data_IF_770774096088
#
_entry.id   IF_770774096088
#
_cell.length_a   1.000
_cell.length_b   1.000
_cell.length_c   1.000
_cell.angle_alpha   90.00
_cell.angle_beta   90.00
_cell.angle_gamma   90.00
#
_symmetry.space_group_name_H-M   'P 1'
#
loop_
_entity.id
_entity.type
_entity.pdbx_description
1 polymer ?
#
# COMPACT_ATOMS: atom_id res chain seq x y z
N UNK A 1 -39.23 -21.33 -41.43
CA UNK A 1 -37.95 -21.12 -40.70
C UNK A 1 -38.79 -22.16 -39.08
N UNK A 2 -37.94 -23.26 -39.32
CA UNK A 2 -38.64 -24.08 -37.81
C UNK A 2 -38.46 -23.99 -36.43
N UNK A 3 -39.34 -23.86 -35.96
CA UNK A 3 -39.01 -23.71 -34.47
C UNK A 3 -37.54 -24.48 -33.48
N UNK A 4 -37.42 -25.34 -33.95
CA UNK A 4 -36.37 -26.36 -34.07
C UNK A 4 -35.16 -25.59 -33.91
N UNK A 5 -34.98 -25.18 -35.13
CA UNK A 5 -33.66 -24.05 -35.49
C UNK A 5 -33.51 -23.01 -34.76
N UNK A 6 -34.67 -22.16 -34.40
CA UNK A 6 -34.63 -20.90 -33.68
C UNK A 6 -34.05 -21.26 -32.28
N UNK A 7 -34.72 -22.30 -31.73
CA UNK A 7 -34.70 -22.44 -30.09
C UNK A 7 -33.07 -23.29 -30.12
N UNK A 8 -32.39 -23.52 -31.32
CA UNK A 8 -30.90 -23.77 -31.28
C UNK A 8 -29.85 -22.53 -31.55
N UNK A 9 -30.79 -21.21 -31.98
CA UNK A 9 -30.07 -20.32 -32.43
C UNK A 9 -29.88 -19.72 -30.76
N UNK A 10 -31.03 -19.27 -30.28
CA UNK A 10 -31.18 -18.96 -29.03
C UNK A 10 -30.22 -19.85 -27.85
N UNK A 11 -30.11 -21.50 -27.69
CA UNK A 11 -29.23 -21.79 -26.73
C UNK A 11 -27.82 -21.41 -27.64
N UNK A 12 -27.59 -21.20 -28.24
CA UNK A 12 -26.30 -20.67 -28.62
C UNK A 12 -25.95 -19.49 -28.39
N UNK A 13 -26.96 -18.15 -28.43
CA UNK A 13 -26.40 -16.82 -28.13
C UNK A 13 -26.20 -16.82 -26.06
N UNK A 14 -26.99 -18.33 -26.01
CA UNK A 14 -27.01 -18.28 -23.96
C UNK A 14 -26.01 -18.70 -24.17
N UNK A 15 -25.39 -19.75 -24.41
CA UNK A 15 -24.21 -20.04 -24.10
C UNK A 15 -23.06 -19.24 -24.45
N UNK A 16 -22.82 -18.64 -25.30
CA UNK A 16 -22.06 -17.22 -26.24
C UNK A 16 -22.00 -15.86 -24.68
N UNK A 17 -23.31 -16.09 -24.76
CA UNK A 17 -23.25 -14.91 -22.96
C UNK A 17 -22.75 -15.38 -21.60
N UNK A 18 -23.13 -16.20 -21.72
CA UNK A 18 -22.60 -16.79 -20.40
C UNK A 18 -21.31 -17.27 -20.20
N UNK A 19 -20.33 -17.69 -21.45
CA UNK A 19 -19.07 -17.46 -21.72
C UNK A 19 -18.23 -16.08 -21.32
N UNK A 20 -18.78 -15.26 -22.24
CA UNK A 20 -18.40 -13.88 -22.10
C UNK A 20 -18.60 -13.36 -20.52
N UNK A 21 -19.71 -13.53 -20.11
CA UNK A 21 -19.78 -13.25 -18.29
C UNK A 21 -18.88 -13.55 -18.09
N UNK A 22 -18.28 -14.98 -17.90
CA UNK A 22 -17.30 -15.62 -16.92
C UNK A 22 -15.95 -15.19 -17.36
N UNK A 23 -15.31 -14.86 -18.63
CA UNK A 23 -14.59 -14.06 -19.29
C UNK A 23 -14.45 -13.09 -18.53
N UNK A 24 -15.60 -12.05 -18.43
CA UNK A 24 -15.68 -10.82 -17.97
C UNK A 24 -15.10 -10.52 -16.37
N UNK A 25 -16.03 -11.09 -16.00
CA UNK A 25 -16.03 -12.00 -14.22
C UNK A 25 -14.26 -12.27 -14.01
N UNK A 26 -13.74 -13.40 -14.83
CA UNK A 26 -12.36 -13.92 -14.79
C UNK A 26 -11.32 -12.57 -14.47
N UNK A 27 -11.47 -11.69 -15.52
CA UNK A 27 -10.67 -10.71 -15.61
C UNK A 27 -10.55 -9.53 -14.83
N UNK A 28 -12.41 -9.36 -14.23
CA UNK A 28 -12.16 -8.49 -12.98
C UNK A 28 -11.40 -8.72 -11.99
N UNK A 29 -11.46 -10.27 -11.79
CA UNK A 29 -10.63 -10.89 -10.53
C UNK A 29 -9.36 -11.03 -10.80
N UNK A 30 -8.88 -11.01 -11.50
CA UNK A 30 -7.31 -11.21 -12.04
C UNK A 30 -6.92 -9.53 -11.80
N UNK A 31 -7.54 -8.32 -12.28
CA UNK A 31 -7.62 -7.13 -12.05
C UNK A 31 -7.29 -7.10 -10.77
N UNK A 32 -8.67 -7.71 -9.93
CA UNK A 32 -8.48 -7.18 -8.21
C UNK A 32 -6.93 -7.98 -7.83
N UNK A 33 -6.93 -9.01 -7.74
CA UNK A 33 -5.73 -9.78 -8.05
C UNK A 33 -4.17 -9.18 -7.90
N UNK A 34 -4.27 -8.50 -9.07
CA UNK A 34 -2.56 -7.97 -9.41
C UNK A 34 -2.65 -6.53 -8.89
N UNK A 35 -3.98 -5.76 -8.70
CA UNK A 35 -3.71 -4.55 -7.82
C UNK A 35 -3.72 -4.65 -6.39
N UNK A 36 -3.85 -6.11 -5.87
CA UNK A 36 -3.79 -6.43 -4.61
C UNK A 36 -2.12 -6.81 -4.05
N UNK A 37 -1.35 -6.94 -5.58
CA UNK A 37 0.11 -7.32 -5.31
C UNK A 37 1.13 -6.39 -4.47
N UNK A 38 2.69 -6.99 -3.39
CA UNK A 38 2.74 -6.37 -2.95
C UNK A 38 3.93 -5.78 -3.81
N UNK A 39 4.45 -4.77 -3.93
CA UNK A 39 5.37 -4.03 -5.27
C UNK A 39 6.44 -5.38 -5.27
N UNK A 40 7.21 -5.20 -6.48
CA UNK A 40 8.36 -5.37 -6.47
C UNK A 40 9.62 -5.67 -5.89
N UNK A 41 10.34 -6.67 -5.51
CA UNK A 41 11.52 -6.55 -4.14
C UNK A 41 12.52 -5.27 -4.47
N UNK A 42 12.20 -4.71 -3.71
CA UNK A 42 13.89 -3.54 -3.91
C UNK A 42 13.22 -2.36 -5.11
N UNK A 43 12.17 -2.30 -4.82
CA UNK A 43 11.27 -0.80 -5.82
C UNK A 43 11.65 -0.16 -4.97
N UNK A 44 11.25 0.27 -3.81
CA UNK A 44 11.21 1.02 -2.97
C UNK A 44 12.65 0.93 -1.87
N UNK A 45 13.15 0.40 -2.28
CA UNK A 45 14.61 0.90 -0.85
C UNK A 45 15.94 2.16 -1.41
N UNK A 46 15.85 2.46 -2.68
CA UNK A 46 16.01 3.96 -2.82
C UNK A 46 15.39 5.02 -2.22
N UNK A 47 13.55 5.02 -1.88
CA UNK A 47 13.53 5.75 -2.21
C UNK A 47 13.19 6.10 -0.08
N UNK A 48 12.73 4.78 0.15
CA UNK A 48 13.13 4.58 1.70
C UNK A 48 14.73 5.04 2.47
N UNK A 49 15.67 4.60 1.77
CA UNK A 49 16.57 5.18 1.77
C UNK A 49 17.08 7.27 2.00
N UNK A 50 16.65 7.59 0.84
CA UNK A 50 16.34 8.95 0.93
C UNK A 50 15.48 9.69 2.09
N UNK A 51 14.53 9.16 2.30
CA UNK A 51 13.04 9.51 3.18
C UNK A 51 14.30 9.38 4.20
N UNK A 52 15.06 8.43 4.87
CA UNK A 52 15.25 8.12 5.72
C UNK A 52 16.57 9.56 6.44
N UNK A 53 17.61 9.78 4.80
CA UNK A 53 18.34 10.71 4.79
C UNK A 53 17.98 12.01 4.84
N UNK A 54 16.94 12.17 4.24
CA UNK A 54 15.98 13.47 4.54
C UNK A 54 15.49 14.48 5.76
N UNK A 55 15.71 13.17 7.14
CA UNK A 55 15.79 13.55 8.45
C UNK A 55 14.13 13.33 8.89
N UNK A 56 13.20 12.99 7.66
CA UNK A 56 11.68 12.90 8.22
C UNK A 56 11.81 11.67 9.46
N UNK A 57 10.57 11.70 10.39
CA UNK A 57 11.01 10.53 11.30
C UNK A 57 9.43 9.89 10.87
N UNK A 58 9.14 8.26 11.31
CA UNK A 58 7.90 7.83 11.43
C UNK A 58 7.81 6.88 12.30
N UNK A 59 7.05 7.48 13.49
CA UNK A 59 6.36 6.98 14.75
C UNK A 59 5.54 6.04 14.33
N UNK A 60 5.48 5.13 14.69
CA UNK A 60 4.48 4.27 15.18
C UNK A 60 4.68 3.08 16.27
N UNK A 61 3.68 1.93 16.33
CA UNK A 61 3.85 1.10 17.29
C UNK A 61 3.92 -0.40 16.49
N UNK A 62 4.62 -1.33 16.85
CA UNK A 62 4.68 -2.71 16.41
C UNK A 62 3.30 -3.49 16.12
N UNK A 63 2.29 -3.44 17.70
CA UNK A 63 0.68 -3.74 17.45
C UNK A 63 0.33 -2.88 16.50
N UNK A 64 0.47 -1.64 15.82
CA UNK A 64 -0.33 -1.02 15.00
C UNK A 64 -0.96 -1.28 13.49
N UNK A 65 -2.14 -1.77 12.85
CA UNK A 65 -1.89 -2.32 11.88
C UNK A 65 -2.00 -1.68 10.56
N UNK A 66 -1.96 -0.31 10.95
CA UNK A 66 -1.71 0.85 9.74
C UNK A 66 -0.34 0.84 9.71
N UNK A 67 0.69 0.67 11.10
CA UNK A 67 1.77 0.64 10.86
C UNK A 67 2.44 -0.82 9.85
N UNK A 68 2.19 -1.34 9.76
CA UNK A 68 2.11 -2.59 9.07
C UNK A 68 2.01 -2.62 7.69
N UNK A 69 1.13 -1.85 7.65
CA UNK A 69 0.50 -2.09 5.83
C UNK A 69 1.54 -0.72 5.71
N UNK A 70 1.51 0.42 5.99
CA UNK A 70 2.82 1.39 6.03
C UNK A 70 4.02 0.78 5.22
N UNK A 71 4.47 -0.40 5.93
CA UNK A 71 5.76 -1.05 6.05
C UNK A 71 5.43 -2.11 4.81
N UNK A 72 4.39 -2.82 4.71
CA UNK A 72 4.27 -3.34 3.47
C UNK A 72 4.42 -2.73 2.08
N UNK A 73 3.70 -1.72 2.20
CA UNK A 73 3.74 -0.77 0.37
C UNK A 73 5.34 -0.58 0.66
N UNK A 74 6.03 -0.43 1.19
CA UNK A 74 7.55 0.00 0.79
C UNK A 74 8.77 -1.49 0.36
N UNK A 75 7.80 -2.96 0.87
CA UNK A 75 8.20 -4.31 0.69
C UNK A 75 9.51 -4.37 1.05
N UNK A 76 10.46 -4.80 1.03
CA UNK A 76 12.22 -4.90 1.39
C UNK A 76 12.51 -3.77 1.46
N UNK A 77 12.39 -2.16 1.00
CA UNK A 77 12.66 -1.03 1.56
C UNK A 77 11.86 -0.34 2.99
N UNK A 78 11.09 -1.19 3.45
CA UNK A 78 10.85 -1.40 4.88
C UNK A 78 11.59 -0.97 5.94
N UNK A 79 12.49 -1.97 5.69
CA UNK A 79 14.15 -1.73 6.44
C UNK A 79 15.04 -0.18 6.65
N UNK A 80 14.37 0.52 5.96
CA UNK A 80 15.42 1.28 5.31
C UNK A 80 14.60 2.80 5.55
N UNK A 81 13.05 2.78 5.99
CA UNK A 81 12.03 3.23 6.83
C UNK A 81 12.78 3.96 7.80
N UNK A 82 12.95 5.65 8.10
CA UNK A 82 13.17 6.13 9.31
C UNK A 82 12.23 6.13 10.99
N UNK A 83 11.99 4.56 11.24
CA UNK A 83 10.94 4.15 11.71
C UNK A 83 11.61 4.14 13.31
N UNK A 84 10.34 4.88 14.43
CA UNK A 84 10.66 5.61 15.70
C UNK A 84 9.67 4.50 16.51
N UNK A 85 9.97 3.57 17.10
CA UNK A 85 8.89 2.88 17.97
C UNK A 85 8.23 3.51 19.11
N UNK A 86 7.11 3.43 19.27
CA UNK A 86 6.30 4.15 20.37
C UNK A 86 5.71 3.54 21.30
N UNK A 87 5.41 2.23 21.10
CA UNK A 87 5.53 1.39 22.40
C UNK A 87 6.10 0.59 23.08
N UNK A 88 5.84 0.64 24.39
CA UNK A 88 6.87 0.48 25.22
C UNK A 88 6.44 -1.53 25.28
N UNK A 89 7.29 -2.30 25.39
CA UNK A 89 6.62 -4.04 25.90
C UNK A 89 5.53 -4.37 26.44
N UNK A 90 4.47 -5.36 25.40
CA UNK A 90 3.39 -5.79 26.15
C UNK A 90 2.57 -4.96 26.10
N UNK A 91 2.82 -3.37 25.37
CA UNK A 91 1.85 -2.35 25.11
C UNK A 91 1.15 -1.68 25.96
N UNK A 92 2.31 -1.60 27.17
CA UNK A 92 2.08 -1.12 28.61
C UNK A 92 2.15 0.51 28.74
N UNK A 93 2.15 1.20 27.35
CA UNK A 93 2.67 2.89 27.53
C UNK A 93 3.04 3.18 26.05
N UNK A 94 3.78 4.68 25.86
CA UNK A 94 4.39 5.14 24.98
C UNK A 94 5.58 5.12 25.42
N UNK A 95 6.77 5.49 24.57
CA UNK A 95 8.24 5.53 24.83
C UNK A 95 8.48 7.22 25.28
N UNK A 96 9.27 7.23 25.50
CA UNK A 96 9.31 8.55 26.16
C UNK A 96 10.06 9.54 25.06
N UNK A 97 10.61 9.24 24.24
CA UNK A 97 10.74 10.10 22.37
C UNK A 97 9.36 10.50 22.19
N UNK A 98 8.10 9.78 21.89
CA UNK A 98 6.78 9.83 21.44
C UNK A 98 6.05 10.66 22.42
N UNK A 99 6.58 10.68 23.61
CA UNK A 99 5.60 11.38 25.05
C UNK A 99 6.47 12.97 23.97
N UNK A 100 7.03 13.01 24.26
CA UNK A 100 8.44 14.35 23.97
C UNK A 100 7.91 14.64 22.60
N UNK A 101 8.49 14.17 21.75
CA UNK A 101 7.71 14.55 20.52
C UNK A 101 5.50 14.65 19.96
N UNK A 102 5.13 14.85 21.24
CA UNK A 102 3.39 14.44 21.32
C UNK A 102 3.10 14.09 20.23
N UNK A 103 3.26 12.63 19.84
CA UNK A 103 3.24 11.89 19.41
C UNK A 103 1.68 11.18 19.98
N UNK A 104 0.40 11.70 19.18
CA UNK A 104 -0.52 10.81 19.86
C UNK A 104 -1.65 9.95 18.97
N UNK A 105 -1.47 9.79 17.79
CA UNK A 105 -1.82 9.00 16.94
C UNK A 105 -0.30 8.03 15.80
N UNK A 106 -0.84 6.95 15.59
CA UNK A 106 -0.43 5.95 15.11
C UNK A 106 -0.78 5.60 13.07
N UNK A 107 0.00 5.71 12.31
CA UNK A 107 1.50 6.04 11.95
C UNK A 107 1.11 7.85 12.21
N UNK A 108 2.29 8.08 12.61
CA UNK A 108 2.44 9.48 12.32
C UNK A 108 3.69 10.17 11.72
N UNK A 109 3.91 10.53 10.93
CA UNK A 109 4.96 10.91 9.54
C UNK A 109 5.05 12.31 10.64
N UNK A 110 6.84 12.86 10.84
CA UNK A 110 7.35 13.76 10.92
C UNK A 110 8.37 14.05 10.31
N UNK A 111 7.93 15.41 9.19
CA UNK A 111 9.08 16.20 8.43
C UNK A 111 9.84 17.36 8.52
N UNK A 112 10.92 17.32 8.26
CA UNK A 112 12.20 18.36 9.08
C UNK A 112 11.54 19.71 8.98
N UNK A 113 10.42 20.25 8.11
CA UNK A 113 9.81 21.63 8.65
C UNK A 113 8.70 21.22 9.78
N UNK A 114 9.02 20.48 10.19
CA UNK A 114 7.70 20.11 11.33
C UNK A 114 6.32 19.48 10.71
N UNK A 115 6.08 19.67 9.42
CA UNK A 115 4.68 19.10 9.77
C UNK A 115 4.84 17.98 9.60
N UNK A 116 2.96 17.29 9.64
CA UNK A 116 2.94 16.19 10.35
C UNK A 116 1.92 15.78 9.73
N UNK A 117 2.19 14.23 9.01
CA UNK A 117 1.27 13.50 8.26
C UNK A 117 0.43 12.29 9.16
N UNK A 118 -0.72 12.53 9.62
CA UNK A 118 -1.40 11.19 9.83
C UNK A 118 -1.72 10.55 9.45
N UNK A 119 -1.37 8.89 9.52
CA UNK A 119 -2.10 8.25 9.29
C UNK A 119 -1.14 7.26 8.16
N UNK A 120 -1.45 6.14 7.43
CA UNK A 120 -0.30 5.54 5.85
C UNK A 120 -0.67 6.28 4.49
N UNK A 121 0.91 6.82 4.31
CA UNK A 121 0.90 7.78 3.95
C UNK A 121 1.80 7.06 2.09
N UNK A 122 1.18 7.24 1.42
CA UNK A 122 1.35 6.29 -0.21
C UNK A 122 3.43 6.91 0.00
N UNK A 123 3.86 5.80 -0.74
CA UNK A 123 5.49 6.01 -1.45
C UNK A 123 5.74 7.54 -2.52
N UNK A 124 4.25 7.62 -3.18
CA UNK A 124 4.21 8.99 -3.97
C UNK A 124 3.91 10.48 -2.99
N UNK A 125 3.39 10.32 -1.95
CA UNK A 125 2.61 11.26 -1.27
C UNK A 125 4.84 11.45 -0.41
N UNK A 126 5.25 10.54 0.23
CA UNK A 126 6.47 10.36 1.36
C UNK A 126 7.57 11.25 0.09
N UNK A 127 7.46 10.77 -0.73
CA UNK A 127 8.43 10.96 -2.09
C UNK A 127 8.11 12.62 -2.64
N UNK A 128 7.38 13.04 -2.47
CA UNK A 128 6.81 15.05 -2.97
C UNK A 128 7.06 15.34 -1.98
N UNK A 129 6.80 14.93 -0.55
CA UNK A 129 6.94 15.48 0.80
C UNK A 129 8.44 15.75 1.38
N UNK A 130 9.33 14.60 1.05
CA UNK A 130 11.06 14.77 1.27
C UNK A 130 11.35 15.04 0.12
N UNK A 131 10.88 15.87 -0.91
CA UNK A 131 11.71 15.82 -2.27
C UNK A 131 12.99 14.62 -2.58
N UNK A 132 12.22 13.27 -2.61
CA UNK A 132 12.63 11.80 -2.72
C UNK A 132 12.27 11.54 -4.36
N UNK A 133 13.70 11.11 -5.05
CA UNK A 133 12.72 10.64 -6.28
C UNK A 133 12.17 9.32 -6.26
N UNK A 134 11.14 9.49 -6.99
CA UNK A 134 10.26 8.25 -7.31
C UNK A 134 10.87 7.49 -8.01
N UNK A 135 10.62 5.57 -7.37
CA UNK A 135 11.49 4.67 -8.35
C UNK A 135 10.80 4.66 -9.91
N UNK A 136 11.74 4.85 -10.90
CA UNK A 136 10.97 4.53 -12.31
C UNK A 136 11.01 3.24 -12.69
N UNK A 137 9.61 2.61 -12.95
CA UNK A 137 9.14 1.43 -12.88
C UNK A 137 9.97 1.20 -14.80
N UNK A 138 11.14 0.25 -14.83
CA UNK A 138 11.51 0.32 -16.14
C UNK A 138 10.47 -0.86 -16.66
N UNK A 139 9.62 -0.30 -17.75
CA UNK A 139 8.71 -1.28 -18.64
C UNK A 139 9.55 -2.40 -18.90
#
# INVERSE_FOLDING_TARGET
MNATEQQKKDLRRIRIAIWVLFLICAALALYVYVQGLPPPPHLYDALARCIASSGAKFYGAYWCPHCAAQKTMFGTGAQYLPYVECSLPNATGRTPVCIDNNITAYPTWVLTDGQRLLGAQTPQTLAAKTNCPLPTQKQ
#
